data_IF_578033609626
#
_entry.id   IF_578033609626
#
_cell.length_a   1.000
_cell.length_b   1.000
_cell.length_c   1.000
_cell.angle_alpha   90.00
_cell.angle_beta   90.00
_cell.angle_gamma   90.00
#
_symmetry.space_group_name_H-M   'P 1'
#
loop_
_entity.id
_entity.type
_entity.pdbx_description
1 polymer ?
#
# COMPACT_ATOMS: atom_id res chain seq x y z
N UNK A 1 56.83 12.78 -19.67
CA UNK A 1 55.75 13.46 -20.29
C UNK A 1 55.00 12.27 -21.08
N UNK A 2 53.94 11.08 -20.43
CA UNK A 2 53.33 10.41 -20.52
C UNK A 2 51.95 10.62 -20.69
N UNK A 3 51.36 10.62 -21.88
CA UNK A 3 50.42 10.90 -22.04
C UNK A 3 49.07 10.04 -21.70
N UNK A 4 48.33 10.23 -20.79
CA UNK A 4 47.28 9.26 -20.38
C UNK A 4 45.88 9.78 -20.96
N UNK A 5 45.81 8.05 -22.19
CA UNK A 5 44.55 7.88 -22.66
C UNK A 5 43.28 8.17 -22.14
N UNK A 6 42.99 8.86 -22.68
CA UNK A 6 41.15 8.93 -21.73
C UNK A 6 40.15 8.18 -22.25
N UNK A 7 39.66 7.23 -21.35
CA UNK A 7 38.77 5.83 -21.42
C UNK A 7 37.31 6.57 -21.84
N UNK A 8 36.67 6.92 -22.59
CA UNK A 8 35.63 7.61 -23.05
C UNK A 8 34.69 6.44 -22.89
N UNK A 9 33.63 6.62 -21.71
CA UNK A 9 32.64 5.65 -21.41
C UNK A 9 31.60 5.10 -22.31
N UNK A 10 31.71 4.17 -23.07
CA UNK A 10 30.55 3.83 -24.16
C UNK A 10 28.99 4.06 -23.79
N UNK A 11 29.09 5.26 -23.97
CA UNK A 11 27.45 5.41 -24.14
C UNK A 11 26.14 4.24 -24.91
N UNK A 12 25.35 3.49 -24.71
CA UNK A 12 25.07 2.66 -25.42
C UNK A 12 23.76 3.97 -25.98
N UNK A 13 23.95 3.95 -27.25
CA UNK A 13 22.86 4.57 -27.90
C UNK A 13 21.77 4.33 -27.25
N UNK A 14 20.87 5.20 -27.34
CA UNK A 14 19.50 4.71 -26.67
C UNK A 14 18.50 4.26 -28.12
N UNK A 15 18.61 2.83 -28.02
CA UNK A 15 17.63 1.72 -29.06
C UNK A 15 16.15 2.77 -29.11
N UNK A 16 15.61 2.62 -30.39
CA UNK A 16 14.22 3.30 -30.52
C UNK A 16 13.32 2.17 -29.12
N UNK A 17 12.46 3.00 -29.10
CA UNK A 17 11.34 2.57 -28.11
C UNK A 17 10.39 1.62 -28.40
N UNK A 18 10.89 0.05 -28.21
CA UNK A 18 9.47 -0.92 -29.05
C UNK A 18 8.24 0.55 -28.94
N UNK A 19 7.29 0.78 -29.28
CA UNK A 19 5.80 1.33 -29.22
C UNK A 19 5.46 0.44 -29.83
N UNK A 20 5.26 -0.96 -29.31
CA UNK A 20 4.03 -1.67 -29.30
C UNK A 20 2.63 -1.30 -28.35
N UNK A 21 1.51 -1.40 -29.45
CA UNK A 21 0.59 -1.04 -28.45
C UNK A 21 0.12 -1.67 -27.98
N UNK A 22 0.51 -2.41 -26.76
CA UNK A 22 -0.13 -3.31 -26.28
C UNK A 22 -1.30 -3.28 -25.76
N UNK A 23 -2.21 -4.37 -26.50
CA UNK A 23 -3.73 -4.15 -26.64
C UNK A 23 -4.76 -4.02 -25.90
N UNK A 24 -4.90 -3.02 -25.21
CA UNK A 24 -5.34 -2.14 -24.15
C UNK A 24 -7.17 -2.99 -23.69
N UNK A 25 -7.49 -3.71 -25.32
CA UNK A 25 -8.80 -4.87 -25.07
C UNK A 25 -8.68 -6.02 -23.50
N UNK A 26 -7.45 -6.67 -23.63
CA UNK A 26 -7.15 -7.91 -22.56
C UNK A 26 -7.57 -7.23 -20.88
N UNK A 27 -6.88 -6.10 -20.47
CA UNK A 27 -7.11 -5.62 -19.25
C UNK A 27 -8.45 -5.15 -18.96
N UNK A 28 -8.78 -4.27 -20.04
CA UNK A 28 -10.46 -4.28 -19.92
C UNK A 28 -11.52 -5.31 -19.86
N UNK A 29 -11.25 -6.52 -20.64
CA UNK A 29 -11.97 -7.75 -20.73
C UNK A 29 -12.43 -8.59 -18.94
N UNK A 30 -10.97 -8.23 -18.21
CA UNK A 30 -11.11 -8.53 -17.04
C UNK A 30 -12.15 -7.24 -16.29
N UNK A 31 -12.01 -5.57 -16.28
CA UNK A 31 -12.34 -5.34 -15.77
C UNK A 31 -14.47 -5.49 -15.45
N UNK A 32 -14.42 -5.49 -16.84
CA UNK A 32 -15.82 -6.03 -17.88
C UNK A 32 -16.23 -7.46 -17.18
N UNK A 33 -15.72 -8.40 -17.08
CA UNK A 33 -15.61 -9.54 -16.20
C UNK A 33 -16.44 -9.57 -14.79
N UNK A 34 -15.36 -8.28 -14.00
CA UNK A 34 -15.77 -8.29 -12.56
C UNK A 34 -17.55 -7.99 -12.00
N UNK A 35 -17.92 -7.07 -13.37
CA UNK A 35 -19.04 -6.22 -13.03
C UNK A 35 -20.40 -7.46 -13.42
N UNK A 36 -19.83 -8.36 -14.41
CA UNK A 36 -20.72 -9.62 -15.39
C UNK A 36 -21.03 -10.20 -13.95
N UNK A 37 -19.80 -10.60 -13.11
CA UNK A 37 -19.87 -11.67 -12.24
C UNK A 37 -21.05 -10.58 -11.28
N UNK A 38 -20.52 -9.95 -10.55
CA UNK A 38 -21.15 -9.17 -9.40
C UNK A 38 -22.61 -8.93 -9.89
N UNK A 39 -22.97 -8.55 -10.84
CA UNK A 39 -24.21 -8.13 -11.53
C UNK A 39 -25.21 -9.35 -11.63
N UNK A 40 -24.81 -10.86 -12.09
CA UNK A 40 -24.70 -12.07 -12.59
C UNK A 40 -25.49 -12.40 -11.03
N UNK A 41 -24.48 -12.77 -10.40
CA UNK A 41 -24.98 -13.50 -9.14
C UNK A 41 -25.37 -12.53 -7.97
N UNK A 42 -25.79 -11.07 -8.22
CA UNK A 42 -26.68 -10.57 -7.51
C UNK A 42 -28.10 -10.64 -7.94
N UNK A 43 -28.50 -10.93 -9.34
CA UNK A 43 -29.72 -10.92 -10.14
C UNK A 43 -30.18 -12.22 -9.59
N UNK A 44 -29.58 -13.99 -9.68
CA UNK A 44 -29.62 -14.64 -9.54
C UNK A 44 -30.33 -14.61 -7.27
N UNK A 45 -29.37 -13.81 -6.75
CA UNK A 45 -29.40 -13.92 -5.55
C UNK A 45 -30.97 -13.06 -5.70
N UNK A 46 -31.14 -12.01 -6.14
CA UNK A 46 -32.27 -11.36 -5.56
C UNK A 46 -33.67 -11.71 -6.12
N UNK A 47 -33.46 -12.26 -7.14
CA UNK A 47 -34.55 -13.02 -8.09
C UNK A 47 -35.27 -14.64 -7.28
N UNK A 48 -33.91 -14.83 -6.79
CA UNK A 48 -34.50 -16.47 -6.06
C UNK A 48 -35.07 -16.45 -4.40
N UNK A 49 -33.83 -16.37 -3.81
CA UNK A 49 -33.33 -17.39 -2.17
C UNK A 49 -34.10 -15.46 -1.57
N UNK A 50 -33.71 -14.26 -1.77
CA UNK A 50 -34.01 -13.15 -1.75
C UNK A 50 -35.29 -12.68 -1.63
N UNK A 51 -35.80 -13.13 -2.75
CA UNK A 51 -37.47 -12.39 -3.25
C UNK A 51 -38.59 -13.61 -2.16
N UNK A 52 -37.47 -15.04 -2.11
CA UNK A 52 -38.85 -15.97 -1.12
C UNK A 52 -38.55 -15.48 0.09
N UNK A 53 -38.11 -15.09 1.14
CA UNK A 53 -37.00 -14.40 2.38
C UNK A 53 -38.58 -12.94 2.56
N UNK A 54 -38.21 -12.25 1.02
CA UNK A 54 -39.23 -11.00 1.25
C UNK A 54 -40.89 -11.49 1.22
N UNK A 55 -41.19 -12.49 0.47
CA UNK A 55 -42.68 -12.54 0.33
C UNK A 55 -42.80 -13.11 1.64
N UNK A 56 -42.23 -13.86 2.75
CA UNK A 56 -42.20 -14.31 3.88
C UNK A 56 -42.09 -13.02 5.24
N UNK A 57 -41.80 -11.99 4.77
CA UNK A 57 -42.19 -11.28 5.60
C UNK A 57 -40.83 -10.10 5.89
N UNK A 58 -39.51 -10.73 5.48
CA UNK A 58 -38.34 -11.04 5.74
C UNK A 58 -37.81 -9.69 5.21
N UNK A 59 -38.13 -8.18 5.43
CA UNK A 59 -37.67 -7.05 4.74
C UNK A 59 -35.78 -6.80 4.95
N UNK A 60 -35.50 -7.65 6.30
CA UNK A 60 -34.34 -7.00 6.32
C UNK A 60 -33.35 -7.60 5.59
N UNK A 61 -33.39 -8.92 4.91
CA UNK A 61 -32.52 -9.24 4.28
C UNK A 61 -31.93 -8.66 2.90
N UNK A 62 -33.25 -8.29 2.35
CA UNK A 62 -33.30 -7.80 1.38
C UNK A 62 -32.52 -5.89 1.05
N UNK A 63 -33.53 -5.29 2.29
CA UNK A 63 -32.43 -3.82 2.80
C UNK A 63 -31.28 -3.64 2.58
N UNK A 64 -30.94 -4.68 3.92
CA UNK A 64 -29.38 -4.88 3.77
C UNK A 64 -28.48 -5.39 3.05
N UNK A 65 -28.63 -6.21 1.92
CA UNK A 65 -27.84 -6.99 1.11
C UNK A 65 -27.70 -5.83 0.07
N UNK A 66 -29.22 -5.28 -0.30
CA UNK A 66 -29.76 -4.17 -1.27
C UNK A 66 -28.65 -3.18 -0.93
N UNK A 67 -28.23 -2.81 -0.26
CA UNK A 67 -27.62 -1.46 0.17
C UNK A 67 -25.84 -1.87 0.18
N UNK A 68 -25.75 -3.23 0.48
CA UNK A 68 -24.34 -3.34 0.47
C UNK A 68 -24.11 -4.00 -1.10
N UNK A 69 -25.03 -4.07 -2.01
CA UNK A 69 -24.87 -3.84 -3.68
C UNK A 69 -24.50 -2.75 -3.75
N UNK A 70 -25.82 -1.64 -3.79
CA UNK A 70 -25.42 -0.55 -3.72
C UNK A 70 -24.05 0.02 -3.93
N UNK A 71 -23.27 -0.08 -2.43
CA UNK A 71 -22.02 0.22 -1.98
C UNK A 71 -20.87 -0.18 -2.77
N UNK A 72 -21.28 -1.43 -2.99
CA UNK A 72 -20.07 -2.33 -3.46
C UNK A 72 -19.68 -1.95 -5.00
N UNK A 73 -21.40 -1.78 -5.90
CA UNK A 73 -21.12 -1.27 -7.10
C UNK A 73 -20.63 0.39 -7.21
N UNK A 74 -20.87 1.13 -6.54
CA UNK A 74 -20.68 2.36 -6.22
C UNK A 74 -19.20 2.58 -6.13
N UNK A 75 -18.57 1.71 -5.42
CA UNK A 75 -17.18 1.64 -5.02
C UNK A 75 -16.27 1.03 -6.32
N UNK A 76 -16.99 -0.21 -6.90
CA UNK A 76 -16.17 -0.77 -7.80
C UNK A 76 -15.87 0.17 -9.06
N UNK A 77 -17.64 0.93 -9.71
CA UNK A 77 -17.21 2.62 -10.37
C UNK A 77 -16.29 3.16 -9.93
N UNK A 78 -16.44 3.51 -8.95
CA UNK A 78 -15.75 5.09 -8.10
C UNK A 78 -14.12 4.73 -8.26
N UNK A 79 -13.48 3.16 -8.50
CA UNK A 79 -12.59 3.13 -8.44
C UNK A 79 -11.76 2.91 -9.59
N UNK A 80 -12.41 2.02 -10.42
CA UNK A 80 -12.24 2.34 -11.80
C UNK A 80 -11.57 3.61 -12.57
N UNK A 81 -12.35 4.59 -12.25
CA UNK A 81 -12.37 6.34 -12.56
C UNK A 81 -11.38 6.87 -11.73
N UNK A 82 -11.28 6.64 -10.37
CA UNK A 82 -10.00 7.07 -9.42
C UNK A 82 -8.62 7.55 -10.05
N UNK A 83 -8.25 8.68 -10.10
CA UNK A 83 -6.99 9.08 -10.52
C UNK A 83 -6.02 8.18 -9.36
N UNK A 84 -5.33 7.43 -9.33
CA UNK A 84 -3.87 6.94 -8.42
C UNK A 84 -3.18 7.44 -7.81
N UNK A 85 -3.04 8.68 -8.04
CA UNK A 85 -1.90 9.77 -8.23
C UNK A 85 -0.80 9.68 -9.42
N UNK A 86 -1.42 10.24 -10.50
CA UNK A 86 -0.26 9.92 -11.86
C UNK A 86 0.78 11.37 -11.32
N UNK A 87 1.72 11.23 -11.46
CA UNK A 87 2.85 11.88 -11.54
C UNK A 87 3.20 12.08 -13.17
N UNK A 88 2.65 13.42 -13.58
CA UNK A 88 3.35 13.73 -14.42
C UNK A 88 4.96 14.13 -15.10
N UNK A 89 5.13 13.87 -17.07
CA UNK A 89 6.70 14.25 -17.20
C UNK A 89 7.02 15.62 -16.54
N UNK A 90 8.48 15.25 -15.80
CA UNK A 90 9.10 16.19 -15.72
C UNK A 90 9.80 16.85 -16.95
N UNK A 91 10.74 18.44 -16.61
CA UNK A 91 11.39 18.52 -17.31
C UNK A 91 12.54 17.83 -18.05
N UNK A 92 12.88 17.75 -19.71
CA UNK A 92 13.90 17.12 -20.11
C UNK A 92 15.23 17.76 -19.85
N UNK A 93 15.04 18.97 -19.18
CA UNK A 93 15.97 19.79 -18.93
C UNK A 93 17.10 18.98 -17.17
N UNK A 94 15.92 18.39 -16.60
CA UNK A 94 16.99 17.71 -15.75
C UNK A 94 17.40 15.67 -16.23
N UNK A 95 18.45 16.20 -16.30
CA UNK A 95 19.51 14.85 -16.66
C UNK A 95 19.57 13.16 -15.35
N UNK A 96 19.61 12.59 -15.81
CA UNK A 96 19.91 11.50 -15.24
C UNK A 96 21.52 11.48 -14.93
N UNK A 97 22.00 12.02 -14.80
CA UNK A 97 22.93 12.43 -14.11
C UNK A 97 23.06 13.28 -12.97
N UNK A 98 22.11 14.06 -12.93
CA UNK A 98 22.24 14.82 -10.98
C UNK A 98 21.13 13.59 -10.19
N UNK A 99 22.12 13.61 -8.95
CA UNK A 99 21.86 13.06 -8.21
C UNK A 99 20.63 14.00 -7.01
N UNK A 100 19.32 13.56 -7.06
CA UNK A 100 18.82 13.93 -5.94
C UNK A 100 18.59 13.03 -4.93
N UNK A 101 18.75 13.53 -3.31
CA UNK A 101 18.73 12.97 -2.22
C UNK A 101 17.52 13.35 -1.38
N UNK A 102 16.66 12.95 -0.91
CA UNK A 102 15.10 13.15 0.11
C UNK A 102 15.52 12.77 1.31
N UNK A 103 14.90 13.42 2.65
CA UNK A 103 15.15 12.71 3.89
C UNK A 103 13.81 12.71 4.54
N UNK A 104 13.70 10.78 4.94
CA UNK A 104 12.33 10.82 5.08
C UNK A 104 12.65 10.25 6.39
N UNK A 105 12.38 10.64 7.52
CA UNK A 105 12.22 9.92 9.35
C UNK A 105 13.96 9.88 9.30
N UNK A 106 14.89 10.92 9.51
CA UNK A 106 15.91 10.69 9.63
C UNK A 106 16.71 9.49 9.03
N UNK A 107 16.15 9.15 7.46
CA UNK A 107 17.07 8.14 6.43
C UNK A 107 16.90 9.12 4.79
N UNK A 108 18.18 9.05 4.04
CA UNK A 108 18.49 9.54 2.92
C UNK A 108 17.63 8.51 2.11
N UNK A 109 16.96 8.53 1.46
CA UNK A 109 16.57 8.10 0.03
C UNK A 109 17.10 8.79 -1.44
N UNK A 110 18.03 8.01 -2.08
CA UNK A 110 18.57 8.36 -3.57
C UNK A 110 17.47 8.34 -4.39
N UNK A 111 16.73 9.56 -4.90
CA UNK A 111 15.73 9.32 -5.90
C UNK A 111 16.27 8.55 -7.13
N UNK A 112 15.28 7.78 -7.79
CA UNK A 112 15.89 6.83 -8.68
C UNK A 112 15.11 7.34 -10.05
N UNK A 113 15.68 8.10 -11.21
CA UNK A 113 15.43 8.55 -12.67
C UNK A 113 14.49 7.66 -13.06
N UNK A 114 13.53 7.99 -14.23
CA UNK A 114 12.30 7.44 -14.31
C UNK A 114 12.86 7.81 -15.70
N UNK A 115 13.73 6.60 -16.99
CA UNK A 115 13.67 6.91 -18.27
C UNK A 115 12.21 7.27 -19.13
N UNK A 116 10.64 6.90 -18.67
CA UNK A 116 9.82 6.97 -19.53
C UNK A 116 9.19 7.97 -19.07
N UNK A 117 9.27 8.66 -17.86
CA UNK A 117 8.63 10.03 -17.86
C UNK A 117 9.47 11.07 -17.45
N UNK A 118 10.75 11.04 -18.05
CA UNK A 118 11.83 11.95 -17.54
C UNK A 118 12.05 12.70 -16.38
N UNK A 119 11.74 12.31 -15.16
CA UNK A 119 11.86 12.87 -13.76
C UNK A 119 12.51 12.30 -12.65
N UNK A 120 13.19 12.38 -11.82
CA UNK A 120 13.50 11.53 -10.62
C UNK A 120 12.35 11.43 -9.36
N UNK A 121 12.24 9.97 -9.45
CA UNK A 121 10.97 9.68 -9.03
C UNK A 121 10.87 9.91 -7.09
N UNK A 122 10.24 10.16 -6.73
CA UNK A 122 9.85 10.54 -5.08
C UNK A 122 10.33 9.00 -4.67
N UNK A 123 10.72 9.12 -3.01
CA UNK A 123 10.50 7.74 -2.32
C UNK A 123 8.80 6.98 -2.71
N UNK A 124 8.93 6.04 -2.65
CA UNK A 124 6.98 4.74 -3.10
C UNK A 124 6.53 5.04 -4.09
N UNK A 125 7.44 6.08 -5.36
CA UNK A 125 6.95 6.14 -6.76
C UNK A 125 7.14 4.81 -7.12
N UNK A 126 6.33 4.55 -8.16
CA UNK A 126 6.89 3.35 -9.11
C UNK A 126 5.91 3.86 -10.81
N UNK A 127 6.81 3.07 -11.61
CA UNK A 127 6.38 3.52 -13.37
C UNK A 127 5.82 2.14 -13.56
N UNK A 128 4.13 1.87 -13.95
CA UNK A 128 3.76 1.10 -14.01
C UNK A 128 3.78 0.50 -15.77
N UNK A 129 4.49 -0.14 -15.50
CA UNK A 129 4.49 -0.62 -17.38
C UNK A 129 3.68 -0.71 -17.98
N UNK A 130 2.29 -1.13 -17.39
CA UNK A 130 1.13 -1.41 -18.24
C UNK A 130 0.44 0.03 -18.67
N UNK A 131 0.40 1.03 -17.60
CA UNK A 131 -0.49 2.25 -17.51
C UNK A 131 0.59 3.29 -18.75
N UNK A 132 2.01 2.82 -18.34
CA UNK A 132 3.24 3.66 -18.97
C UNK A 132 2.77 4.95 -18.00
N UNK A 133 2.56 4.79 -16.56
CA UNK A 133 2.84 6.06 -15.88
C UNK A 133 3.34 6.22 -14.70
N UNK A 134 3.83 6.89 -14.01
CA UNK A 134 4.15 7.02 -12.74
C UNK A 134 3.37 7.37 -11.62
N UNK A 135 3.23 6.70 -11.02
CA UNK A 135 2.12 6.62 -9.49
C UNK A 135 2.98 6.99 -8.35
N UNK A 136 2.37 7.37 -7.56
CA UNK A 136 2.82 7.94 -6.34
C UNK A 136 2.16 7.11 -5.58
N UNK A 137 3.35 6.77 -4.35
CA UNK A 137 3.11 6.00 -3.05
C UNK A 137 2.14 4.29 -3.87
N UNK A 138 2.73 3.85 -5.07
CA UNK A 138 2.36 2.94 -6.00
C UNK A 138 2.42 1.40 -4.77
N UNK A 139 1.00 0.67 -4.80
CA UNK A 139 0.57 -0.42 -4.42
C UNK A 139 0.74 -1.15 -5.81
N UNK A 140 0.26 -1.86 -6.48
CA UNK A 140 0.28 -2.46 -7.53
C UNK A 140 -0.66 -1.87 -9.11
N UNK A 141 -0.34 -2.74 -10.33
CA UNK A 141 -1.51 -2.22 -11.21
C UNK A 141 -2.82 -3.41 -10.93
N UNK A 142 -3.95 -3.26 -10.97
CA UNK A 142 -5.18 -4.16 -10.67
C UNK A 142 -5.97 -4.21 -11.82
N UNK A 143 -5.69 -5.47 -12.44
CA UNK A 143 -6.04 -6.06 -13.73
C UNK A 143 -7.71 -5.79 -13.32
N UNK A 144 -8.54 -6.14 -12.67
CA UNK A 144 -9.78 -6.54 -11.80
C UNK A 144 -10.15 -4.80 -11.80
N UNK A 145 -9.91 -4.18 -11.94
CA UNK A 145 -10.59 -2.22 -12.10
C UNK A 145 -9.48 -2.11 -13.16
N UNK A 146 -9.04 -2.48 -14.13
CA UNK A 146 -8.15 -1.82 -14.81
C UNK A 146 -7.52 -0.57 -14.73
N UNK A 147 -6.85 -0.31 -13.49
CA UNK A 147 -6.34 0.67 -12.76
C UNK A 147 -5.27 0.51 -12.14
N UNK A 148 -4.37 1.27 -11.73
CA UNK A 148 -3.47 1.76 -10.79
C UNK A 148 -3.93 1.60 -9.46
N UNK A 149 -3.05 1.04 -8.16
CA UNK A 149 -4.09 1.39 -6.83
C UNK A 149 -2.25 2.07 -6.36
N UNK A 150 -2.67 3.68 -6.02
CA UNK A 150 -1.63 4.18 -5.13
C UNK A 150 -2.18 5.08 -3.99
N UNK A 151 -1.70 6.65 -4.23
CA UNK A 151 -2.09 7.12 -3.13
C UNK A 151 -3.38 7.46 -2.93
N UNK A 152 -3.75 8.03 -4.21
CA UNK A 152 -5.12 9.09 -4.03
C UNK A 152 -6.58 8.30 -3.93
N UNK A 153 -6.07 6.46 -4.64
CA UNK A 153 -7.63 5.53 -4.72
C UNK A 153 -7.25 4.48 -3.70
N UNK A 154 -6.00 4.68 -3.40
CA UNK A 154 -6.10 3.41 -2.01
C UNK A 154 -7.19 2.74 -1.16
N UNK A 155 -7.90 4.28 -0.53
CA UNK A 155 -9.11 4.44 0.32
C UNK A 155 -10.41 3.63 -0.36
N UNK A 156 -10.64 4.23 -1.66
CA UNK A 156 -11.64 3.76 -2.18
C UNK A 156 -11.53 1.95 -2.68
N UNK A 157 -10.23 1.37 -3.16
CA UNK A 157 -9.68 0.52 -3.21
C UNK A 157 -9.98 -0.79 -2.16
N UNK A 158 -9.61 0.02 -0.43
CA UNK A 158 -10.18 -0.30 0.55
C UNK A 158 -11.43 -0.63 0.76
N UNK A 159 -12.05 0.25 0.89
CA UNK A 159 -13.55 0.41 0.95
C UNK A 159 -14.37 -1.04 -0.42
N UNK A 160 -13.85 -0.86 -1.48
CA UNK A 160 -14.41 -1.82 -2.60
C UNK A 160 -14.16 -3.26 -1.61
N UNK A 161 -12.96 -4.16 -1.63
CA UNK A 161 -12.76 -4.69 -0.60
C UNK A 161 -13.39 -5.30 0.73
N UNK A 162 -13.62 -4.64 1.32
CA UNK A 162 -14.06 -4.47 2.71
C UNK A 162 -15.82 -4.75 1.91
N UNK A 163 -16.09 -3.82 1.31
CA UNK A 163 -17.84 -4.23 1.08
C UNK A 163 -18.03 -5.52 -0.02
N UNK A 164 -16.98 -5.91 -0.65
CA UNK A 164 -17.27 -6.81 -1.42
C UNK A 164 -17.37 -8.66 -0.26
N UNK A 165 -16.42 -8.43 0.42
CA UNK A 165 -16.48 -9.53 1.93
C UNK A 165 -18.04 -9.11 2.24
N UNK A 166 -18.42 -7.97 2.72
CA UNK A 166 -19.36 -7.58 3.53
C UNK A 166 -20.52 -8.41 2.55
N UNK A 167 -20.65 -8.10 1.73
CA UNK A 167 -21.60 -8.39 0.49
C UNK A 167 -21.85 -9.66 0.21
N UNK A 168 -20.43 -10.38 -0.03
CA UNK A 168 -20.46 -11.91 0.05
C UNK A 168 -20.90 -12.90 1.30
N UNK A 169 -20.71 -12.17 2.25
CA UNK A 169 -20.77 -12.51 3.55
C UNK A 169 -21.93 -12.76 3.61
N UNK A 170 -23.02 -11.29 2.94
CA UNK A 170 -24.30 -11.39 3.66
C UNK A 170 -25.00 -12.36 3.06
N UNK A 171 -24.48 -12.29 1.37
CA UNK A 171 -24.79 -13.18 0.32
C UNK A 171 -25.35 -14.82 0.89
N UNK A 172 -23.71 -14.97 1.04
CA UNK A 172 -23.62 -16.39 1.73
C UNK A 172 -24.84 -16.68 3.14
N UNK A 173 -24.90 -15.85 3.94
CA UNK A 173 -25.43 -16.36 5.01
C UNK A 173 -27.02 -16.32 4.99
N UNK A 174 -27.39 -15.51 4.20
CA UNK A 174 -28.84 -15.44 3.59
C UNK A 174 -29.35 -16.43 2.83
N UNK A 175 -28.26 -17.16 1.85
CA UNK A 175 -28.41 -18.32 1.30
C UNK A 175 -28.86 -19.15 2.12
N UNK A 176 -27.50 -19.48 3.17
CA UNK A 176 -27.66 -20.86 4.23
C UNK A 176 -28.82 -20.28 4.84
N UNK A 177 -29.65 -19.59 5.57
CA UNK A 177 -30.40 -19.67 6.28
C UNK A 177 -31.68 -19.82 5.07
N UNK A 178 -31.93 -19.52 4.00
CA UNK A 178 -33.08 -19.93 3.20
C UNK A 178 -32.65 -21.25 3.24
N UNK A 179 -31.78 -22.08 2.82
CA UNK A 179 -31.55 -23.30 2.73
C UNK A 179 -31.65 -24.22 3.80
N UNK A 180 -31.99 -23.64 5.10
CA UNK A 180 -32.04 -24.30 6.49
C UNK A 180 -33.59 -23.88 6.62
N UNK A 181 -34.63 -23.24 6.24
CA UNK A 181 -35.80 -23.01 6.61
C UNK A 181 -36.51 -23.87 5.28
N UNK A 182 -36.00 -24.19 4.06
CA UNK A 182 -36.45 -24.77 3.44
C UNK A 182 -36.15 -26.48 3.13
N UNK A 183 -35.43 -26.59 4.27
CA UNK A 183 -34.69 -28.01 4.39
C UNK A 183 -36.16 -29.12 4.00
N UNK A 184 -37.04 -29.17 4.58
CA UNK A 184 -38.61 -30.25 4.70
C UNK A 184 -38.94 -30.04 3.51
N UNK A 185 -38.90 -29.21 2.67
CA UNK A 185 -39.77 -28.81 1.27
C UNK A 185 -39.05 -29.68 0.44
N UNK A 186 -39.92 -29.97 -0.63
CA UNK A 186 -39.06 -30.84 -1.80
C UNK A 186 -37.90 -29.69 -2.78
N UNK A 187 -37.10 -30.33 -3.22
CA UNK A 187 -35.86 -29.50 -4.26
C UNK A 187 -36.96 -28.57 -4.99
N UNK A 188 -36.10 -27.70 -5.08
CA UNK A 188 -37.06 -26.32 -6.14
C UNK A 188 -35.91 -25.83 -7.03
N UNK A 189 -36.30 -25.43 -7.96
CA UNK A 189 -35.03 -24.49 -8.99
C UNK A 189 -34.17 -23.19 -7.63
N UNK A 190 -35.37 -22.59 -6.86
CA UNK A 190 -34.70 -21.91 -5.96
C UNK A 190 -33.45 -22.48 -5.16
N UNK A 191 -33.85 -23.58 -4.27
CA UNK A 191 -32.79 -24.25 -3.98
C UNK A 191 -31.48 -24.56 -4.67
N UNK A 192 -31.54 -25.11 -5.95
CA UNK A 192 -30.25 -25.10 -6.80
C UNK A 192 -30.05 -24.15 -6.91
N UNK A 193 -30.70 -22.84 -7.12
CA UNK A 193 -29.94 -21.00 -7.71
C UNK A 193 -29.08 -20.99 -6.34
N UNK A 194 -30.26 -20.96 -5.02
CA UNK A 194 -29.42 -20.79 -3.83
C UNK A 194 -27.77 -21.69 -3.88
N UNK A 195 -27.96 -22.76 -4.22
CA UNK A 195 -26.35 -23.34 -3.71
C UNK A 195 -25.55 -23.24 -4.55
N UNK A 196 -25.48 -22.93 -5.86
CA UNK A 196 -24.94 -22.02 -7.02
C UNK A 196 -24.27 -20.56 -6.47
N UNK A 197 -25.33 -20.00 -5.86
CA UNK A 197 -25.06 -18.41 -5.13
C UNK A 197 -24.40 -18.69 -4.16
N UNK A 198 -24.82 -19.31 -3.06
CA UNK A 198 -23.73 -19.97 -1.74
C UNK A 198 -22.63 -20.39 -1.86
N UNK A 199 -22.38 -21.22 -3.05
CA UNK A 199 -20.81 -21.92 -3.40
C UNK A 199 -19.97 -21.04 -3.95
N UNK A 200 -21.00 -20.13 -4.72
CA UNK A 200 -19.76 -18.95 -5.26
C UNK A 200 -19.33 -17.88 -4.69
N UNK A 201 -20.49 -17.44 -3.11
CA UNK A 201 -19.97 -16.47 -2.49
C UNK A 201 -19.36 -17.02 -1.91
N UNK A 202 -19.23 -18.03 -1.10
CA UNK A 202 -18.07 -19.38 -0.17
C UNK A 202 -16.84 -19.01 -1.03
N UNK A 203 -17.05 -19.28 -2.10
CA UNK A 203 -15.70 -19.15 -3.16
C UNK A 203 -14.96 -17.80 -3.15
N UNK A 204 -16.10 -16.75 -3.67
CA UNK A 204 -14.88 -15.29 -3.21
C UNK A 204 -14.88 -14.89 -1.98
N UNK A 205 -15.16 -15.13 -0.95
CA UNK A 205 -15.27 -15.04 0.25
C UNK A 205 -13.71 -14.81 0.83
N UNK A 206 -12.95 -16.38 0.80
CA UNK A 206 -12.64 -16.15 1.65
C UNK A 206 -11.03 -15.75 0.41
N UNK A 207 -10.85 -15.72 -0.74
CA UNK A 207 -9.60 -15.51 -1.01
C UNK A 207 -9.83 -13.67 -0.95
N UNK A 208 -11.05 -13.30 -0.94
CA UNK A 208 -11.17 -11.52 -0.98
C UNK A 208 -10.89 -11.29 0.67
N UNK A 209 -11.41 -12.31 1.47
CA UNK A 209 -10.79 -12.38 3.12
C UNK A 209 -9.10 -12.16 3.50
N UNK A 210 -8.81 -12.48 2.80
CA UNK A 210 -6.83 -13.01 2.44
C UNK A 210 -6.54 -11.58 1.83
N UNK A 211 -6.97 -11.32 1.42
CA UNK A 211 -6.45 -9.84 0.45
C UNK A 211 -6.73 -8.86 1.05
N UNK A 212 -8.05 -8.85 2.33
CA UNK A 212 -8.05 -7.57 2.85
C UNK A 212 -7.50 -7.97 4.15
N UNK A 213 -7.04 -8.77 4.85
CA UNK A 213 -6.24 -9.10 5.55
C UNK A 213 -4.48 -8.72 5.70
N UNK A 214 -4.05 -8.82 4.22
CA UNK A 214 -2.79 -8.56 3.70
C UNK A 214 -2.71 -7.35 3.71
N UNK A 215 -3.73 -5.99 3.35
CA UNK A 215 -3.94 -5.14 3.15
C UNK A 215 -3.43 -4.41 4.19
N UNK A 216 -4.55 -4.81 5.23
CA UNK A 216 -4.72 -4.31 6.48
C UNK A 216 -3.42 -4.74 7.87
N UNK A 217 -2.60 -5.93 6.89
CA UNK A 217 -1.19 -5.92 7.78
C UNK A 217 -0.14 -4.78 6.85
N UNK A 218 -0.10 -4.82 5.80
CA UNK A 218 0.35 -3.71 4.95
C UNK A 218 0.16 -2.31 5.37
N UNK A 219 -0.87 -1.92 5.87
CA UNK A 219 -1.46 -0.71 6.19
C UNK A 219 -0.64 -0.44 7.79
N UNK A 220 -0.79 -1.52 8.32
CA UNK A 220 -0.35 -1.37 9.61
C UNK A 220 1.21 -1.04 10.13
N UNK A 221 1.64 -1.68 8.75
CA UNK A 221 3.35 -1.80 9.20
C UNK A 221 3.89 -0.50 7.91
N UNK A 222 3.05 0.32 7.32
CA UNK A 222 3.17 1.54 6.63
C UNK A 222 3.91 0.55 5.51
N UNK A 223 3.97 -0.37 5.07
CA UNK A 223 4.47 -1.28 3.60
C UNK A 223 3.71 -1.18 2.41
N UNK A 224 4.52 -1.43 1.77
CA UNK A 224 3.18 -1.52 -0.02
C UNK A 224 3.66 -2.83 -0.74
N UNK A 225 2.81 -3.21 -1.51
CA UNK A 225 2.97 -4.72 -2.04
C UNK A 225 4.03 -4.73 -2.91
N UNK A 226 4.23 -3.82 -3.53
CA UNK A 226 5.25 -3.56 -4.65
C UNK A 226 6.62 -3.85 -4.20
N UNK A 227 6.62 -3.40 -2.53
CA UNK A 227 8.00 -3.38 -1.66
C UNK A 227 9.21 -4.64 -0.95
N UNK A 228 8.24 -5.94 -1.22
CA UNK A 228 8.78 -7.05 -1.20
C UNK A 228 10.53 -7.20 -1.78
N UNK A 229 11.03 -6.45 -2.29
CA UNK A 229 12.20 -6.25 -2.62
C UNK A 229 12.97 -5.55 -2.46
N UNK A 230 13.04 -4.45 -1.35
CA UNK A 230 14.41 -3.55 -0.56
C UNK A 230 14.11 -3.97 1.02
N UNK A 231 13.90 -5.28 1.27
CA UNK A 231 14.56 -5.96 2.61
C UNK A 231 16.00 -5.63 2.72
N UNK A 232 16.74 -5.06 2.81
CA UNK A 232 18.51 -4.98 2.86
C UNK A 232 18.20 -4.05 4.43
N UNK A 233 19.03 -4.61 5.66
CA UNK A 233 19.67 -4.26 6.45
C UNK A 233 19.66 -4.02 7.58
N UNK A 234 18.32 -3.53 7.89
CA UNK A 234 17.78 -2.51 9.30
C UNK A 234 16.73 -3.18 10.43
N UNK A 235 15.77 -3.92 9.70
CA UNK A 235 14.36 -4.75 10.20
C UNK A 235 13.13 -3.36 10.53
N UNK A 236 14.06 -2.10 10.59
CA UNK A 236 12.72 -1.20 10.56
C UNK A 236 12.28 -0.13 9.30
N UNK A 237 10.64 0.14 8.99
CA UNK A 237 10.31 0.53 8.25
C UNK A 237 10.13 2.23 8.79
N UNK A 238 11.15 3.12 7.93
CA UNK A 238 11.37 4.71 7.92
C UNK A 238 9.59 5.30 7.78
N UNK A 239 8.67 4.71 7.19
CA UNK A 239 7.64 5.18 7.03
C UNK A 239 6.08 4.83 7.94
N UNK A 240 6.48 3.35 8.95
CA UNK A 240 6.00 3.50 9.94
C UNK A 240 6.21 4.67 11.29
N UNK A 241 4.89 5.39 11.21
CA UNK A 241 4.58 5.89 12.52
C UNK A 241 3.89 5.26 13.52
N UNK A 242 3.58 4.01 13.42
CA UNK A 242 2.68 3.12 14.36
C UNK A 242 1.12 3.01 14.19
N UNK A 243 0.99 1.83 14.39
CA UNK A 243 -0.05 1.34 13.76
C UNK A 243 -1.35 2.39 13.43
N UNK A 244 -1.82 3.19 14.56
CA UNK A 244 -3.11 4.29 14.90
C UNK A 244 -2.83 5.17 14.06
N UNK A 245 -1.12 5.51 13.71
CA UNK A 245 -1.09 6.59 12.81
C UNK A 245 -1.13 6.50 11.25
N UNK A 246 -0.58 5.05 11.00
CA UNK A 246 -0.59 4.75 9.64
C UNK A 246 -2.15 4.65 9.19
N UNK A 247 -3.04 3.82 9.99
CA UNK A 247 -4.48 4.01 9.59
C UNK A 247 -5.26 5.57 9.47
N UNK A 248 -4.97 6.18 10.16
CA UNK A 248 -4.93 7.44 9.81
C UNK A 248 -4.50 8.23 8.87
N UNK A 249 -3.54 8.04 8.93
CA UNK A 249 -2.59 8.43 7.51
C UNK A 249 -3.18 8.30 6.11
N UNK A 250 -3.82 6.45 6.03
CA UNK A 250 -4.13 6.24 4.77
C UNK A 250 -5.49 6.03 4.48
N UNK A 251 -6.12 6.31 5.39
CA UNK A 251 -7.59 6.02 5.11
C UNK A 251 -8.21 7.81 5.37
N UNK A 252 -7.95 8.10 6.77
CA UNK A 252 -8.93 9.62 6.92
C UNK A 252 -8.27 10.92 6.85
N UNK A 253 -6.86 10.98 6.89
CA UNK A 253 -5.74 12.69 6.30
C UNK A 253 -6.64 12.87 4.74
N UNK A 254 -6.74 14.23 4.94
CA UNK A 254 -6.72 15.02 3.48
C UNK A 254 -6.20 14.35 2.59
N UNK A 255 -6.86 13.67 1.50
CA UNK A 255 -5.93 13.60 -0.20
C UNK A 255 -5.61 15.51 0.33
N UNK A 256 -4.36 15.64 0.02
CA UNK A 256 -3.59 16.74 0.18
C UNK A 256 -3.30 16.67 -1.57
N UNK A 257 -3.11 17.85 -1.71
CA UNK A 257 -2.62 18.65 -3.73
C UNK A 257 -1.45 17.59 -3.75
N UNK A 258 -0.90 17.43 -4.67
CA UNK A 258 0.15 16.48 -5.50
C UNK A 258 1.48 16.76 -4.72
N UNK A 259 1.78 15.96 -3.32
CA UNK A 259 2.63 16.33 -2.12
C UNK A 259 3.74 16.79 -2.43
N UNK A 260 4.27 15.23 -3.37
CA UNK A 260 6.09 15.19 -3.54
C UNK A 260 6.29 16.08 -4.33
N UNK A 261 5.50 17.29 -4.91
CA UNK A 261 6.03 18.63 -5.31
C UNK A 261 6.86 19.34 -4.20
N UNK A 262 6.04 19.45 -3.14
CA UNK A 262 7.52 19.96 -1.94
C UNK A 262 8.02 19.28 -1.14
N UNK A 263 8.38 17.79 -1.36
CA UNK A 263 9.04 17.03 -0.73
C UNK A 263 10.22 17.42 -2.40
N UNK A 264 9.91 18.05 -3.45
CA UNK A 264 10.67 18.45 -4.69
C UNK A 264 11.58 19.45 -4.21
N UNK A 265 10.77 20.56 -3.57
CA UNK A 265 11.62 22.00 -3.37
C UNK A 265 12.35 21.80 -2.18
N UNK A 266 12.32 20.49 -1.19
CA UNK A 266 13.61 20.26 -0.32
C UNK A 266 14.39 19.55 -1.64
N UNK A 267 14.59 19.74 -2.54
CA UNK A 267 15.57 18.22 -2.94
C UNK A 267 16.95 19.77 -2.59
N UNK A 268 17.66 19.20 -2.01
CA UNK A 268 18.91 19.90 -2.05
C UNK A 268 19.96 18.88 -2.75
N UNK A 269 20.14 19.62 -4.03
CA UNK A 269 20.91 19.54 -5.22
C UNK A 269 22.24 18.99 -4.79
N UNK A 270 22.94 17.50 -4.65
CA UNK A 270 24.23 17.04 -4.33
C UNK A 270 25.27 17.61 -5.53
N UNK A 271 25.98 18.97 -5.64
CA UNK A 271 26.32 19.01 -6.61
C UNK A 271 28.10 18.66 -5.98
N UNK A 272 29.14 18.61 -7.17
CA UNK A 272 29.94 17.57 -6.72
C UNK A 272 31.34 18.86 -5.81
N UNK A 273 31.00 19.38 -5.43
CA UNK A 273 31.43 19.65 -4.31
C UNK A 273 31.22 19.16 -3.15
N UNK A 274 32.45 17.88 -2.59
CA UNK A 274 32.42 17.71 -1.46
C UNK A 274 32.87 18.36 -0.11
N UNK A 275 31.90 19.33 0.60
CA UNK A 275 31.95 20.30 1.50
C UNK A 275 32.14 19.28 2.54
N UNK A 276 33.43 18.82 3.18
CA UNK A 276 33.36 18.07 4.85
C UNK A 276 32.63 18.75 5.79
N UNK A 277 31.59 17.61 6.32
CA UNK A 277 31.30 18.35 7.60
C UNK A 277 32.59 18.46 8.16
N UNK A 278 32.50 19.17 9.61
CA UNK A 278 33.25 19.59 10.36
C UNK A 278 32.92 18.15 11.33
N UNK A 279 33.73 17.91 11.77
CA UNK A 279 33.79 16.57 12.77
C UNK A 279 32.77 17.04 13.69
N UNK A 280 31.61 16.69 13.96
CA UNK A 280 31.02 16.78 15.42
C UNK A 280 31.60 15.60 16.00
N UNK A 281 32.18 16.20 16.78
CA UNK A 281 33.00 15.63 18.14
C UNK A 281 32.03 14.47 18.55
N UNK A 282 32.05 13.28 18.95
CA UNK A 282 31.16 12.27 19.77
C UNK A 282 31.14 13.16 21.23
N UNK A 283 30.14 12.67 22.02
CA UNK A 283 29.89 13.49 23.24
C UNK A 283 30.84 12.70 24.21
N UNK A 284 32.22 13.63 24.89
CA UNK A 284 33.12 12.84 25.68
C UNK A 284 32.60 11.50 26.88
N UNK A 285 32.25 10.69 27.32
CA UNK A 285 32.39 9.79 28.24
C UNK A 285 33.21 11.01 29.49
N UNK A 286 32.41 10.92 30.58
CA UNK A 286 33.13 11.27 31.69
C UNK A 286 34.17 10.40 32.12
N UNK A 287 35.32 11.17 32.16
CA UNK A 287 36.60 10.48 32.37
C UNK A 287 36.78 10.43 33.94
N UNK A 288 36.95 9.65 34.59
CA UNK A 288 37.20 9.30 36.00
C UNK A 288 37.92 10.54 36.74
N UNK A 289 37.16 10.70 37.66
CA UNK A 289 37.68 11.60 38.43
C UNK A 289 39.44 10.91 39.08
N UNK A 290 40.17 11.05 39.04
CA UNK A 290 41.37 10.57 39.71
C UNK A 290 41.72 11.66 41.12
N UNK A 291 41.71 10.86 42.45
CA UNK A 291 42.03 11.62 43.81
C UNK A 291 43.33 12.27 44.11
N UNK A 292 42.81 13.59 44.76
CA UNK A 292 43.84 14.30 45.35
C UNK A 292 44.72 13.99 46.08
N UNK A 293 46.10 13.74 45.87
CA UNK A 293 47.40 13.30 46.92
C UNK A 293 47.49 14.12 48.12
N UNK A 294 48.37 13.77 49.25
CA UNK A 294 48.11 13.72 50.53
C UNK A 294 48.66 14.73 51.29
N UNK A 295 47.70 15.31 52.17
CA UNK A 295 48.31 15.97 53.05
C UNK A 295 47.88 15.29 54.91
N UNK A 296 49.11 15.19 55.80
CA UNK A 296 49.19 15.37 57.22
C UNK A 296 48.53 14.48 57.69
N UNK A 297 48.78 13.42 58.51
CA UNK A 297 48.18 13.16 59.77
C UNK A 297 47.92 13.26 60.92
N UNK A 298 46.57 12.81 61.75
CA UNK A 298 46.44 12.46 62.74
C UNK A 298 45.52 11.26 63.49
N UNK A 299 45.92 10.77 64.58
CA UNK A 299 45.38 9.65 64.93
C UNK A 299 43.75 9.82 64.93
N UNK A 300 42.92 8.51 64.88
CA UNK A 300 42.66 7.30 66.04
C UNK A 300 41.85 6.35 65.61
N UNK A 301 42.43 5.23 66.16
CA UNK A 301 41.30 3.82 66.56
C UNK A 301 40.39 3.29 65.92
N UNK A 302 40.17 2.27 66.01
CA UNK A 302 39.38 1.36 65.14
C UNK A 302 39.01 0.10 66.39
N UNK A 303 37.45 0.22 66.46
CA UNK A 303 36.67 -1.19 66.88
C UNK A 303 35.56 -1.36 66.03
N UNK A 304 35.08 -2.58 65.67
CA UNK A 304 35.46 -3.42 65.96
C UNK A 304 33.99 -4.81 66.07
N UNK A 305 33.75 -5.18 65.01
CA UNK A 305 32.90 -6.53 65.28
C UNK A 305 31.64 -6.86 65.23
N UNK A 306 31.22 -7.59 64.86
CA UNK A 306 30.78 -8.50 63.70
C UNK A 306 28.99 -8.89 63.68
N UNK A 307 28.45 -9.23 62.52
CA UNK A 307 27.98 -10.52 61.74
C UNK A 307 26.53 -10.55 62.38
N UNK A 308 25.98 -11.68 61.09
CA UNK A 308 24.40 -12.67 61.23
C UNK A 308 23.31 -12.01 61.31
N UNK A 309 22.60 -12.18 60.34
CA UNK A 309 22.24 -13.57 59.56
C UNK A 309 22.14 -13.62 58.43
#
# INVERSE_FOLDING_TARGET
>A
MTLLVDATPLVKEPHPLPVAPRPWVLPSLFAAFNVVLLVFFSGLFFAFPCRWLAQNGEWAFPVITGSLFVLTFFSLISLNFSDPGILHQGSAEQGPLTVHVVWVNHRAFRLQWCPKCCFHRPPRTYHCPWCNICVEDFDHHCKWVNNCIGHRNFRCFMLLVLSLCLYSGAMLVTCLIFLVRTTRLPFSADKAIAIVVAVSAAGFLVPLSLLLLIQAVSVSSADRTYKGKCRHLQGYNPFDQGCASNWYLTICAPLGPKYMAEAVQLQRVVGPDWTSMPNLHPPMSPSALNPPAPTSGSLQTREGSPRAW
#
